data_IF_545297111296
#
_entry.id   IF_545297111296
#
_cell.length_a   1.000
_cell.length_b   1.000
_cell.length_c   1.000
_cell.angle_alpha   90.00
_cell.angle_beta   90.00
_cell.angle_gamma   90.00
#
_symmetry.space_group_name_H-M   'P 1'
#
loop_
_entity.id
_entity.type
_entity.pdbx_description
1 polymer ?
#
# COMPACT_ATOMS: atom_id res chain seq x y z
N UNK A 1 13.49 9.80 -11.46
CA UNK A 1 13.36 10.96 -10.15
C UNK A 1 12.79 9.17 -9.30
N UNK A 2 12.60 10.06 -7.82
CA UNK A 2 11.89 8.80 -7.06
C UNK A 2 10.60 9.50 -6.64
N UNK A 3 9.23 8.99 -6.28
CA UNK A 3 8.46 9.65 -5.49
C UNK A 3 8.08 8.97 -4.38
N UNK A 4 8.55 9.83 -3.31
CA UNK A 4 8.66 9.45 -1.95
C UNK A 4 9.74 9.48 -0.68
N UNK A 5 9.37 9.36 0.66
CA UNK A 5 10.57 9.54 1.26
C UNK A 5 10.58 8.90 2.27
N UNK A 6 9.87 7.76 2.60
CA UNK A 6 10.59 6.27 3.29
C UNK A 6 11.61 5.44 2.97
N UNK A 7 11.72 4.43 3.94
CA UNK A 7 12.93 3.73 3.48
C UNK A 7 12.95 3.29 2.76
N UNK A 8 11.84 2.62 1.79
CA UNK A 8 11.85 2.13 0.61
C UNK A 8 12.06 2.41 -0.13
N UNK A 9 11.95 4.20 -0.64
CA UNK A 9 12.74 5.08 -1.66
C UNK A 9 14.11 5.16 -1.38
N UNK A 10 13.91 5.31 -0.18
CA UNK A 10 15.90 5.30 -0.04
C UNK A 10 16.53 4.15 -0.49
N UNK A 11 16.31 2.90 -0.13
CA UNK A 11 16.41 1.51 -1.37
C UNK A 11 16.69 1.46 -2.53
N UNK A 12 15.03 2.37 -2.90
CA UNK A 12 15.59 2.39 -4.60
C UNK A 12 16.70 3.46 -4.85
N UNK A 13 16.75 4.23 -4.35
CA UNK A 13 17.83 5.64 -4.55
C UNK A 13 18.76 5.12 -4.50
N UNK A 14 19.38 4.66 -3.61
CA UNK A 14 20.65 4.07 -3.51
C UNK A 14 20.88 2.95 -4.44
N UNK A 15 19.87 2.39 -4.61
CA UNK A 15 20.45 1.03 -5.47
C UNK A 15 20.33 1.48 -7.29
N UNK A 16 19.48 2.41 -7.36
CA UNK A 16 19.27 3.01 -8.72
C UNK A 16 20.76 4.35 -8.83
N UNK A 17 21.47 4.69 -8.09
CA UNK A 17 22.60 5.25 -7.85
C UNK A 17 23.70 4.56 -8.39
N UNK A 18 23.55 3.54 -7.93
CA UNK A 18 24.81 2.32 -8.40
C UNK A 18 24.76 1.58 -9.80
N UNK A 19 23.56 2.47 -10.88
CA UNK A 19 23.54 2.17 -11.87
C UNK A 19 24.61 2.53 -13.03
N UNK A 20 25.51 1.85 -13.76
CA UNK A 20 26.07 3.23 -14.67
C UNK A 20 25.39 3.42 -16.06
N UNK A 21 23.80 3.13 -16.01
CA UNK A 21 23.20 4.10 -16.72
C UNK A 21 21.63 5.10 -15.98
N UNK A 22 22.73 5.61 -14.73
CA UNK A 22 22.02 6.52 -14.19
C UNK A 22 23.45 7.67 -13.79
N UNK A 23 23.11 9.08 -14.21
CA UNK A 23 23.81 10.30 -13.44
C UNK A 23 23.65 10.59 -12.24
N UNK A 24 22.26 10.92 -12.27
CA UNK A 24 21.78 11.81 -11.06
C UNK A 24 20.70 10.78 -10.44
N UNK A 25 20.12 10.42 -9.34
CA UNK A 25 18.57 10.25 -8.75
C UNK A 25 18.38 11.30 -7.65
N UNK A 26 17.24 11.81 -8.52
CA UNK A 26 16.28 12.85 -7.66
C UNK A 26 14.78 12.43 -6.71
N UNK A 27 15.15 12.26 -5.69
CA UNK A 27 13.96 11.85 -4.56
C UNK A 27 13.08 12.93 -4.13
N UNK A 28 11.77 12.61 -4.64
CA UNK A 28 10.56 14.07 -3.97
C UNK A 28 9.64 13.36 -3.22
N UNK A 29 9.59 13.86 -1.85
CA UNK A 29 10.56 14.83 -1.05
C UNK A 29 12.03 14.43 -0.58
N UNK A 30 12.05 12.66 -0.68
CA UNK A 30 13.44 12.47 0.09
C UNK A 30 13.54 12.42 1.57
N UNK A 31 14.50 12.48 2.04
CA UNK A 31 14.50 12.29 3.73
C UNK A 31 15.61 12.85 4.00
N UNK A 32 16.09 12.42 5.38
CA UNK A 32 17.49 12.52 5.85
C UNK A 32 18.84 12.00 5.33
N UNK A 33 18.56 10.82 4.97
CA UNK A 33 19.22 9.54 4.68
C UNK A 33 19.53 9.71 2.48
N UNK A 34 18.37 9.99 2.61
CA UNK A 34 18.69 10.28 0.86
C UNK A 34 19.89 11.54 0.54
N UNK A 35 19.28 12.47 1.45
CA UNK A 35 20.11 13.53 1.37
C UNK A 35 21.75 13.46 1.39
N UNK A 36 22.28 12.52 1.69
CA UNK A 36 23.37 11.82 2.26
C UNK A 36 24.13 10.75 1.26
N UNK A 37 23.13 10.40 0.52
CA UNK A 37 23.87 9.29 -0.79
C UNK A 37 24.59 9.81 -1.82
N UNK A 38 25.51 9.11 -2.50
CA UNK A 38 26.07 9.62 -3.51
C UNK A 38 25.36 9.60 -4.46
N UNK A 39 25.39 10.91 -5.24
CA UNK A 39 24.42 10.84 -6.54
C UNK A 39 23.20 10.71 -6.42
N UNK A 40 22.80 11.33 -5.26
CA UNK A 40 21.23 10.99 -4.79
C UNK A 40 20.96 13.01 -4.61
N UNK A 41 19.88 13.35 -5.30
CA UNK A 41 19.44 14.55 -4.66
C UNK A 41 17.62 14.52 -4.27
N UNK A 42 17.60 15.28 -3.16
CA UNK A 42 16.44 15.53 -3.03
C UNK A 42 15.96 16.90 -3.18
N UNK A 43 14.62 16.48 -3.82
CA UNK A 43 13.86 17.75 -4.34
C UNK A 43 12.32 17.63 -3.73
N UNK A 44 12.39 19.05 -2.99
CA UNK A 44 11.45 20.00 -2.05
C UNK A 44 10.10 19.87 -2.82
N UNK A 45 9.42 18.49 -3.68
CA UNK A 45 7.98 18.82 -4.30
C UNK A 45 6.91 17.71 -3.30
N UNK A 46 5.86 18.42 -3.35
CA UNK A 46 5.53 16.78 -2.31
C UNK A 46 4.62 16.06 -3.31
N UNK A 47 4.51 14.51 -2.87
CA UNK A 47 4.47 13.60 -3.69
C UNK A 47 2.94 13.50 -4.09
N UNK A 48 2.01 14.57 -3.41
CA UNK A 48 0.90 14.54 -4.13
C UNK A 48 0.77 15.56 -5.38
N UNK A 49 1.93 16.70 -5.96
CA UNK A 49 2.07 17.95 -6.39
C UNK A 49 2.07 17.67 -7.88
N UNK A 50 1.16 16.81 -8.33
CA UNK A 50 1.37 15.93 -9.67
C UNK A 50 2.20 16.59 -11.18
N UNK A 51 1.75 17.88 -11.02
CA UNK A 51 1.62 19.05 -11.75
C UNK A 51 3.33 19.39 -11.98
N UNK A 52 3.95 19.69 -10.53
CA UNK A 52 5.34 20.26 -9.89
C UNK A 52 6.10 19.04 -10.48
N UNK A 53 5.61 17.39 -9.98
CA UNK A 53 6.98 16.70 -10.13
C UNK A 53 6.39 16.26 -11.82
N UNK A 54 5.32 16.42 -12.35
CA UNK A 54 6.27 16.31 -14.05
C UNK A 54 6.60 17.38 -14.67
N UNK A 55 6.69 18.66 -14.11
CA UNK A 55 7.20 19.56 -14.35
C UNK A 55 8.89 19.89 -14.37
N UNK A 56 9.15 19.32 -13.17
CA UNK A 56 10.55 18.85 -12.79
C UNK A 56 11.08 17.71 -13.71
N UNK A 57 10.42 16.92 -14.29
CA UNK A 57 10.79 15.80 -14.39
C UNK A 57 11.32 15.96 -16.40
N UNK A 58 10.43 16.62 -16.66
CA UNK A 58 10.65 17.58 -18.02
C UNK A 58 11.89 18.14 -17.87
N UNK A 59 12.16 19.66 -17.12
CA UNK A 59 12.97 20.19 -17.10
C UNK A 59 14.37 19.84 -16.44
N UNK A 60 14.83 18.71 -16.07
CA UNK A 60 15.60 17.97 -16.10
C UNK A 60 16.24 16.77 -16.59
N UNK A 61 15.01 16.34 -17.94
CA UNK A 61 15.36 15.28 -19.16
C UNK A 61 15.12 13.92 -17.88
N UNK A 62 14.38 13.85 -17.19
CA UNK A 62 14.36 12.75 -16.25
C UNK A 62 14.04 11.48 -17.55
N UNK A 63 14.73 10.58 -17.61
CA UNK A 63 14.52 9.41 -17.87
C UNK A 63 13.39 8.26 -17.17
N UNK A 64 13.35 8.22 -16.44
CA UNK A 64 12.44 7.05 -15.79
C UNK A 64 11.97 8.02 -14.59
N UNK A 65 10.74 8.33 -14.53
CA UNK A 65 9.77 8.05 -12.34
C UNK A 65 9.90 6.55 -11.53
N UNK A 66 9.98 6.54 -10.73
CA UNK A 66 9.85 5.36 -10.04
C UNK A 66 8.39 5.68 -8.65
N UNK A 67 7.45 5.48 -8.50
CA UNK A 67 6.84 6.02 -7.24
C UNK A 67 6.36 4.57 -6.35
N UNK A 68 7.09 5.03 -4.84
CA UNK A 68 7.13 4.11 -3.79
C UNK A 68 5.96 4.26 -3.07
N UNK A 69 5.25 5.59 -2.39
CA UNK A 69 4.17 5.28 -1.71
C UNK A 69 2.80 5.05 -2.48
N UNK A 70 1.74 4.62 -1.67
CA UNK A 70 0.79 4.35 -2.28
C UNK A 70 -0.64 5.35 -2.44
N UNK A 71 -0.55 6.25 -1.63
CA UNK A 71 -1.58 7.61 -1.49
C UNK A 71 -1.25 8.38 -3.33
N UNK A 72 -0.04 8.30 -3.65
CA UNK A 72 0.04 9.15 -5.41
C UNK A 72 -0.47 7.93 -6.11
N UNK A 73 -0.16 6.57 -6.04
CA UNK A 73 -0.34 6.01 -7.34
C UNK A 73 -1.73 5.83 -6.96
N UNK A 74 -2.45 5.83 -6.13
CA UNK A 74 -3.79 5.76 -6.20
C UNK A 74 -4.72 6.79 -6.52
N UNK A 75 -4.25 8.42 -6.27
CA UNK A 75 -4.13 9.89 -6.65
C UNK A 75 -4.05 9.58 -8.23
N UNK A 76 -3.15 8.83 -8.85
CA UNK A 76 -3.32 8.52 -10.36
C UNK A 76 -2.09 9.47 -10.75
N UNK A 77 -1.08 9.39 -10.25
CA UNK A 77 0.35 9.82 -10.39
C UNK A 77 0.79 8.98 -12.24
N UNK A 78 0.53 7.93 -11.93
CA UNK A 78 1.06 7.64 -13.35
C UNK A 78 0.50 7.56 -14.28
N UNK A 79 -0.65 8.14 -14.47
CA UNK A 79 -1.73 8.32 -15.34
C UNK A 79 -1.43 9.68 -16.04
N UNK A 80 -0.82 10.69 -15.01
CA UNK A 80 -1.01 11.77 -15.18
C UNK A 80 0.72 11.97 -16.01
N UNK A 81 1.30 11.62 -15.74
CA UNK A 81 2.70 11.13 -16.13
C UNK A 81 2.80 10.60 -17.38
N UNK A 82 1.78 9.47 -17.72
CA UNK A 82 1.63 9.13 -19.19
C UNK A 82 1.44 10.10 -20.21
N UNK A 83 0.24 10.53 -19.30
CA UNK A 83 -0.32 11.73 -20.41
C UNK A 83 0.27 12.85 -20.74
N UNK A 84 1.59 13.07 -19.71
CA UNK A 84 2.41 14.21 -20.47
C UNK A 84 3.64 13.38 -21.26
N UNK A 85 3.57 12.15 -20.94
CA UNK A 85 4.23 11.41 -22.04
C UNK A 85 5.57 11.51 -21.13
N UNK A 86 5.50 10.87 -20.02
CA UNK A 86 6.76 10.94 -19.70
C UNK A 86 6.69 9.30 -18.65
N UNK A 87 8.33 8.78 -18.80
CA UNK A 87 8.15 7.43 -17.90
C UNK A 87 8.08 6.97 -17.06
N UNK A 88 7.00 6.75 -16.12
CA UNK A 88 6.44 6.24 -14.71
C UNK A 88 6.44 4.65 -14.60
N UNK A 89 6.71 4.37 -13.72
CA UNK A 89 7.17 2.92 -13.49
C UNK A 89 6.17 3.01 -11.61
N UNK A 90 5.18 2.15 -12.14
CA UNK A 90 4.04 1.95 -11.24
C UNK A 90 2.41 1.69 -11.90
N UNK A 91 1.39 1.28 -11.03
CA UNK A 91 0.39 0.84 -11.43
C UNK A 91 -0.38 2.14 -11.88
N UNK A 92 -1.38 2.15 -13.12
CA UNK A 92 -2.46 3.16 -12.88
C UNK A 92 -3.20 3.21 -12.19
N UNK A 93 -3.71 4.42 -11.50
CA UNK A 93 -4.70 4.13 -11.06
C UNK A 93 -6.04 3.21 -10.87
N UNK A 94 -6.50 2.92 -11.83
CA UNK A 94 -7.44 1.93 -12.06
C UNK A 94 -6.86 0.46 -11.23
N UNK A 95 -5.44 0.32 -11.24
CA UNK A 95 -4.85 -1.21 -10.94
C UNK A 95 -4.53 -1.11 -9.49
N UNK A 96 -4.11 0.30 -8.78
CA UNK A 96 -4.20 1.09 -7.95
C UNK A 96 -4.96 0.69 -6.78
N UNK A 97 -6.32 0.84 -7.52
CA UNK A 97 -6.96 0.06 -6.40
C UNK A 97 -7.34 -1.06 -6.04
N UNK A 98 -6.65 -2.34 -5.77
CA UNK A 98 -5.87 -3.13 -5.52
C UNK A 98 -5.40 -3.08 -3.88
N UNK A 99 -4.24 -1.85 -3.83
CA UNK A 99 -4.15 -1.60 -2.61
C UNK A 99 -5.18 -0.51 -2.01
N UNK A 100 -5.79 0.39 -2.81
CA UNK A 100 -6.31 1.70 -2.20
C UNK A 100 -7.60 1.27 -1.79
N UNK A 101 -8.04 -0.06 -1.86
CA UNK A 101 -9.95 -0.48 -0.91
C UNK A 101 -9.52 -1.73 -0.92
N UNK A 102 -9.44 -2.58 0.44
CA UNK A 102 -9.72 -3.60 0.65
C UNK A 102 -10.69 -4.29 -0.05
N UNK A 103 -11.98 -3.45 0.18
CA UNK A 103 -13.13 -4.26 -0.50
C UNK A 103 -13.43 -4.87 -1.96
N UNK A 104 -12.31 -3.50 -2.59
CA UNK A 104 -12.33 -4.00 -4.32
C UNK A 104 -11.39 -4.98 -4.49
N UNK A 105 -10.28 -4.97 -3.38
CA UNK A 105 -9.76 -6.12 -3.83
C UNK A 105 -9.89 -7.43 -3.34
N UNK A 106 -10.61 -7.61 -2.40
CA UNK A 106 -11.84 -9.24 -2.21
C UNK A 106 -12.58 -9.37 -3.03
N UNK A 107 -13.46 -8.40 -3.73
CA UNK A 107 -14.52 -9.02 -4.95
C UNK A 107 -13.69 -9.06 -6.32
N UNK A 108 -12.60 -8.55 -5.89
CA UNK A 108 -11.53 -8.78 -7.36
C UNK A 108 -10.90 -9.95 -7.70
N UNK A 109 -10.93 -10.58 -5.97
CA UNK A 109 -10.10 -11.84 -5.85
C UNK A 109 -11.03 -13.37 -5.81
N UNK A 110 -11.68 -12.67 -5.56
CA UNK A 110 -13.36 -13.65 -5.49
C UNK A 110 -13.74 -13.96 -6.76
N UNK A 111 -13.90 -12.92 -7.77
CA UNK A 111 -14.47 -12.99 -8.90
C UNK A 111 -13.52 -13.61 -9.82
N UNK A 112 -12.13 -13.70 -10.07
CA UNK A 112 -10.97 -14.13 -10.92
C UNK A 112 -10.61 -15.50 -10.02
N UNK A 113 -11.34 -16.14 -9.36
CA UNK A 113 -11.33 -17.36 -8.28
C UNK A 113 -9.48 -17.38 -7.71
N UNK A 114 -9.16 -16.47 -7.35
CA UNK A 114 -7.88 -16.10 -6.70
C UNK A 114 -7.84 -16.05 -5.16
N UNK A 115 -7.34 -17.31 -4.74
CA UNK A 115 -7.24 -17.70 -2.89
C UNK A 115 -7.32 -16.22 -2.04
N UNK A 116 -8.10 -16.07 -1.01
CA UNK A 116 -8.12 -15.10 -0.35
C UNK A 116 -8.98 -15.68 0.92
N UNK A 117 -8.58 -15.25 2.39
CA UNK A 117 -9.53 -15.47 2.98
C UNK A 117 -10.95 -15.08 3.15
N UNK A 118 -11.88 -15.88 3.52
CA UNK A 118 -13.43 -15.52 3.29
C UNK A 118 -13.96 -14.59 3.93
N UNK A 119 -14.30 -13.34 3.58
CA UNK A 119 -14.65 -11.96 4.05
C UNK A 119 -16.46 -11.70 3.69
N UNK A 120 -16.84 -10.64 4.45
CA UNK A 120 -18.14 -10.10 4.36
C UNK A 120 -17.50 -8.33 4.39
N UNK A 121 -18.37 -7.35 3.59
CA UNK A 121 -18.33 -5.72 3.66
C UNK A 121 -19.77 -5.65 4.26
N UNK A 122 -19.26 -4.63 5.07
CA UNK A 122 -20.13 -4.41 5.85
C UNK A 122 -20.36 -2.45 5.44
N UNK A 123 -21.25 -1.55 5.34
CA UNK A 123 -20.95 -0.15 5.69
C UNK A 123 -22.00 0.11 6.99
N UNK A 124 -22.48 -0.92 7.78
CA UNK A 124 -24.08 -0.76 8.79
C UNK A 124 -23.22 -1.40 9.69
N UNK A 125 -23.55 -1.28 11.31
CA UNK A 125 -23.14 -1.62 12.41
C UNK A 125 -23.66 -2.83 12.36
N UNK A 126 -25.04 -2.75 12.49
CA UNK A 126 -25.69 -3.75 12.87
C UNK A 126 -25.51 -5.23 12.22
N UNK A 127 -25.35 -5.13 11.23
CA UNK A 127 -25.23 -6.46 10.12
C UNK A 127 -24.12 -6.55 10.11
N UNK A 128 -23.01 -5.79 10.67
CA UNK A 128 -21.61 -6.30 10.78
C UNK A 128 -21.68 -7.18 12.04
N UNK A 129 -22.18 -6.57 12.96
CA UNK A 129 -22.17 -7.46 14.69
C UNK A 129 -22.99 -9.06 14.89
N UNK A 130 -24.21 -8.61 13.21
CA UNK A 130 -24.92 -10.34 13.34
C UNK A 130 -23.81 -10.97 13.07
N UNK A 131 -23.31 -10.79 11.67
CA UNK A 131 -22.21 -11.52 11.24
C UNK A 131 -20.68 -11.82 12.01
N UNK A 132 -20.39 -11.11 13.00
CA UNK A 132 -19.24 -11.56 14.29
C UNK A 132 -20.05 -12.74 14.69
N UNK A 133 -21.53 -12.01 15.65
CA UNK A 133 -21.85 -13.43 16.22
C UNK A 133 -21.77 -14.65 15.66
N UNK A 134 -22.51 -14.53 14.84
CA UNK A 134 -22.80 -15.76 13.90
C UNK A 134 -21.66 -16.53 13.24
N UNK A 135 -20.38 -16.01 13.31
CA UNK A 135 -19.16 -16.75 12.69
C UNK A 135 -17.86 -16.98 13.86
N UNK A 136 -17.93 -16.21 14.97
CA UNK A 136 -17.38 -16.65 16.11
C UNK A 136 -16.14 -15.60 16.00
N UNK A 137 -14.94 -16.37 16.85
CA UNK A 137 -13.77 -15.61 17.12
C UNK A 137 -12.67 -16.45 16.65
N UNK A 138 -11.60 -16.35 16.90
CA UNK A 138 -10.97 -15.34 16.05
C UNK A 138 -11.13 -15.01 14.53
N UNK A 139 -11.44 -13.53 14.50
CA UNK A 139 -11.86 -12.84 13.03
C UNK A 139 -10.94 -11.58 13.05
N UNK A 140 -11.02 -11.00 11.53
CA UNK A 140 -10.14 -9.89 11.38
C UNK A 140 -11.26 -8.64 10.65
N UNK A 141 -10.94 -7.37 11.53
CA UNK A 141 -12.02 -6.30 10.92
C UNK A 141 -11.12 -5.14 10.43
N UNK A 142 -11.19 -5.36 9.18
CA UNK A 142 -10.18 -3.79 8.49
C UNK A 142 -11.31 -2.89 8.25
N UNK A 143 -10.59 -1.41 8.58
CA UNK A 143 -11.01 -0.40 8.07
C UNK A 143 -11.04 -0.41 6.29
N UNK A 144 -11.95 -0.28 5.76
CA UNK A 144 -11.61 -0.27 3.83
C UNK A 144 -10.58 0.97 3.76
N UNK A 145 -9.57 1.07 2.79
CA UNK A 145 -8.47 2.21 2.18
C UNK A 145 -7.30 2.31 3.14
N UNK A 146 -7.12 3.24 2.46
CA UNK A 146 -5.34 3.48 2.89
C UNK A 146 -5.36 3.72 4.53
N UNK A 147 -5.05 2.90 5.44
CA UNK A 147 -5.81 3.03 6.99
C UNK A 147 -4.24 3.67 7.46
N UNK A 148 -2.85 4.03 6.83
CA UNK A 148 -1.23 3.58 7.15
C UNK A 148 -1.14 2.41 8.25
N UNK A 149 -1.69 1.09 7.81
CA UNK A 149 -1.21 -0.13 8.44
C UNK A 149 -2.36 -0.21 10.01
N UNK A 150 -3.13 1.21 10.42
CA UNK A 150 -3.52 1.01 11.69
C UNK A 150 -5.20 0.89 11.31
N UNK A 151 -5.77 0.40 10.56
CA UNK A 151 -6.94 -0.43 10.43
C UNK A 151 -7.25 -1.59 10.17
N UNK A 152 -6.61 -2.63 11.09
CA UNK A 152 -6.74 -3.92 10.71
C UNK A 152 -6.44 -4.13 12.98
N UNK A 153 -7.72 -5.03 13.16
CA UNK A 153 -7.97 -5.15 14.14
C UNK A 153 -7.85 -7.08 14.08
N UNK A 154 -7.11 -7.47 15.00
CA UNK A 154 -6.84 -8.79 15.36
C UNK A 154 -7.80 -9.36 16.55
N UNK A 155 -9.11 -9.64 16.48
CA UNK A 155 -10.34 -9.77 17.68
C UNK A 155 -10.03 -11.36 17.66
N UNK A 156 -9.27 -11.93 18.97
CA UNK A 156 -9.24 -12.88 19.47
C UNK A 156 -11.00 -13.44 20.28
N UNK A 157 -11.40 -12.58 20.17
CA UNK A 157 -13.29 -12.73 20.70
C UNK A 157 -14.24 -11.73 20.40
N UNK A 158 -15.51 -11.72 20.31
CA UNK A 158 -16.59 -11.35 19.41
C UNK A 158 -16.68 -9.72 19.93
N UNK A 159 -16.14 -9.74 20.96
CA UNK A 159 -16.39 -8.35 21.86
C UNK A 159 -15.84 -7.61 21.26
N UNK A 160 -14.68 -7.53 21.19
CA UNK A 160 -13.57 -7.17 20.64
C UNK A 160 -13.83 -6.35 19.08
N UNK A 161 -14.02 -7.47 18.36
CA UNK A 161 -14.63 -7.33 17.39
C UNK A 161 -16.07 -6.07 16.82
N UNK A 162 -16.80 -6.55 17.80
CA UNK A 162 -17.99 -5.75 17.25
C UNK A 162 -17.15 -4.07 17.95
N UNK A 163 -16.68 -4.36 19.09
CA UNK A 163 -16.77 -2.67 19.07
C UNK A 163 -15.33 -1.95 18.29
N UNK A 164 -14.34 -2.78 17.52
CA UNK A 164 -13.72 -2.55 16.20
C UNK A 164 -14.62 -1.69 15.46
N UNK A 165 -15.59 -2.59 15.17
CA UNK A 165 -16.84 -2.17 14.01
C UNK A 165 -17.14 -1.49 14.13
N UNK A 166 -17.80 -0.82 15.82
CA UNK A 166 -18.58 0.14 15.95
C UNK A 166 -17.38 1.78 16.64
N UNK A 167 -16.28 1.43 16.02
CA UNK A 167 -14.87 2.52 16.40
C UNK A 167 -15.07 2.81 15.40
N UNK A 168 -14.69 1.83 13.79
CA UNK A 168 -14.57 2.04 12.54
C UNK A 168 -15.61 2.61 11.89
N UNK A 169 -17.11 2.41 11.79
CA UNK A 169 -17.99 2.91 10.58
C UNK A 169 -18.94 4.07 12.28
N UNK A 170 -18.92 4.47 13.23
CA UNK A 170 -19.49 5.29 14.02
C UNK A 170 -18.43 6.64 14.28
N UNK A 171 -16.99 6.19 14.99
CA UNK A 171 -16.37 7.04 15.11
C UNK A 171 -15.39 7.55 14.52
N UNK A 172 -15.46 7.24 13.36
CA UNK A 172 -14.47 8.10 11.68
C UNK A 172 -13.50 8.26 11.93
N UNK A 173 -12.90 7.08 13.12
CA UNK A 173 -11.50 7.10 13.27
C UNK A 173 -10.19 7.07 12.08
N UNK A 174 -10.63 6.75 11.17
CA UNK A 174 -10.03 6.60 9.57
C UNK A 174 -10.46 7.04 8.47
N UNK A 175 -11.00 8.44 8.84
CA UNK A 175 -11.63 9.30 7.91
C UNK A 175 -12.70 8.44 7.02
N UNK A 176 -12.56 8.77 5.24
CA UNK A 176 -13.33 8.17 4.53
C UNK A 176 -12.96 6.28 4.78
N UNK A 177 -11.66 6.01 4.98
CA UNK A 177 -11.61 4.87 5.27
C UNK A 177 -12.57 4.49 5.98
N UNK A 178 -12.76 4.20 7.03
CA UNK A 178 -14.05 4.29 8.05
C UNK A 178 -15.00 3.89 7.44
N UNK A 179 -16.01 4.30 6.49
CA UNK A 179 -17.00 4.59 5.84
C UNK A 179 -17.51 3.02 5.61
N UNK A 180 -16.65 2.37 5.21
CA UNK A 180 -16.66 0.58 5.27
C UNK A 180 -15.80 0.10 6.14
N UNK A 181 -16.58 -1.26 6.38
CA UNK A 181 -15.46 -2.68 6.69
C UNK A 181 -15.34 -3.52 6.40
N UNK A 182 -14.20 -4.23 6.29
CA UNK A 182 -13.96 -5.63 5.87
C UNK A 182 -13.76 -6.46 6.52
N UNK A 183 -14.64 -7.61 7.25
CA UNK A 183 -14.29 -8.57 8.10
C UNK A 183 -13.92 -10.01 7.55
N UNK A 184 -13.24 -9.91 7.86
CA UNK A 184 -12.41 -11.54 7.71
C UNK A 184 -12.03 -12.83 8.42
N UNK A 185 -12.23 -14.13 7.82
CA UNK A 185 -11.39 -15.41 8.80
C UNK A 185 -10.42 -14.60 9.32
N UNK A 186 -9.88 -15.57 9.97
CA UNK A 186 -8.47 -15.42 10.57
C UNK A 186 -7.82 -16.37 10.21
N UNK A 187 -6.74 -16.40 9.18
CA UNK A 187 -5.86 -17.52 8.36
C UNK A 187 -4.81 -17.56 9.67
N UNK A 188 -4.40 -18.72 9.72
CA UNK A 188 -3.17 -19.76 10.45
C UNK A 188 -2.27 -20.26 9.43
N UNK A 189 -0.67 -19.67 9.38
CA UNK A 189 -0.21 -19.95 8.97
C UNK A 189 1.29 -19.31 9.08
N UNK A 190 2.71 -19.47 8.21
CA UNK A 190 3.69 -18.93 8.12
C UNK A 190 2.98 -17.68 7.06
N UNK A 191 4.13 -16.60 7.36
CA UNK A 191 3.50 -15.66 6.21
C UNK A 191 4.85 -15.38 5.47
N UNK A 192 4.87 -15.55 4.29
CA UNK A 192 5.69 -15.25 3.16
C UNK A 192 5.22 -14.00 2.10
N UNK A 193 6.17 -13.06 1.78
CA UNK A 193 6.28 -11.72 0.64
C UNK A 193 6.93 -12.50 -0.23
N UNK A 194 6.12 -12.79 -1.12
CA UNK A 194 6.38 -12.74 -2.64
C UNK A 194 5.62 -11.74 -3.57
N UNK A 195 7.43 -10.89 -4.19
CA UNK A 195 7.52 -9.77 -4.76
C UNK A 195 7.66 -10.00 -5.87
N UNK A 196 7.27 -9.33 -7.41
CA UNK A 196 7.55 -9.96 -8.44
C UNK A 196 7.17 -8.14 -9.27
N UNK A 197 8.13 -7.80 -10.36
CA UNK A 197 7.96 -6.97 -11.52
C UNK A 197 7.15 -7.68 -12.46
N UNK A 198 6.46 -6.66 -12.94
CA UNK A 198 5.38 -6.66 -14.02
C UNK A 198 5.18 -5.73 -15.20
N UNK A 199 5.54 -5.86 -16.66
CA UNK A 199 5.40 -5.21 -17.19
C UNK A 199 4.15 -5.22 -18.47
N UNK A 200 3.44 -6.14 -18.04
CA UNK A 200 2.19 -6.19 -18.59
C UNK A 200 2.03 -7.61 -19.84
N UNK A 201 3.34 -8.01 -19.58
CA UNK A 201 3.49 -9.88 -20.57
C UNK A 201 4.36 -10.34 -19.83
N UNK A 202 5.59 -10.11 -19.03
CA UNK A 202 6.74 -10.07 -18.50
C UNK A 202 6.25 -10.38 -16.86
N UNK A 203 7.04 -11.10 -16.30
CA UNK A 203 6.88 -11.47 -14.50
C UNK A 203 8.35 -11.85 -14.23
N UNK A 204 9.02 -11.16 -13.67
CA UNK A 204 10.28 -10.99 -12.68
C UNK A 204 10.29 -11.37 -11.53
N UNK A 205 10.23 -11.92 -10.84
CA UNK A 205 10.03 -12.65 -9.29
C UNK A 205 11.27 -12.17 -8.84
N UNK A 206 10.79 -11.79 -7.88
CA UNK A 206 12.38 -11.10 -6.69
C UNK A 206 12.70 -12.51 -5.51
N UNK A 207 13.86 -12.22 -5.06
CA UNK A 207 13.91 -12.96 -3.88
C UNK A 207 12.56 -12.68 -2.71
N UNK A 208 12.24 -13.94 -1.94
CA UNK A 208 11.19 -14.04 -1.19
C UNK A 208 11.82 -13.28 0.16
N UNK A 209 10.34 -13.30 0.92
CA UNK A 209 11.13 -12.70 2.25
C UNK A 209 9.99 -12.81 3.27
N UNK A 210 9.71 -12.96 4.50
CA UNK A 210 9.44 -12.92 5.23
C UNK A 210 9.45 -11.75 6.21
N UNK A 211 7.84 -10.89 6.93
CA UNK A 211 7.63 -10.34 7.77
C UNK A 211 7.02 -11.00 9.05
N UNK A 212 8.02 -10.59 9.84
CA UNK A 212 8.12 -10.90 11.45
C UNK A 212 6.98 -9.53 11.77
N UNK A 213 5.85 -10.10 12.10
CA UNK A 213 4.61 -8.92 12.84
C UNK A 213 5.54 -8.70 14.62
N UNK A 214 5.30 -9.93 15.39
CA UNK A 214 5.83 -9.82 16.48
C UNK A 214 7.21 -9.96 16.63
N UNK A 215 7.80 -9.76 18.19
CA UNK A 215 9.67 -9.22 18.20
C UNK A 215 9.89 -10.97 18.80
N UNK A 216 8.96 -11.84 19.39
CA UNK A 216 9.40 -12.86 20.17
C UNK A 216 9.20 -14.11 19.82
N UNK A 217 10.05 -15.25 19.56
CA UNK A 217 9.77 -16.64 19.00
C UNK A 217 8.29 -16.94 19.19
N UNK A 218 8.00 -17.73 18.24
CA UNK A 218 6.34 -18.43 17.71
C UNK A 218 5.64 -17.21 17.23
N UNK A 219 5.44 -15.99 17.32
CA UNK A 219 5.27 -14.82 16.73
C UNK A 219 4.45 -14.20 17.82
N UNK A 220 5.15 -13.82 19.10
CA UNK A 220 4.12 -14.13 20.34
C UNK A 220 5.19 -12.31 20.86
N UNK A 221 4.85 -11.69 21.84
CA UNK A 221 4.94 -10.38 22.01
C UNK A 221 4.31 -9.24 21.49
N UNK A 222 5.25 -7.83 21.25
CA UNK A 222 4.82 -6.92 21.16
C UNK A 222 5.21 -6.76 19.57
#
# INVERSE_FOLDING_TARGET
LIIGGGGREHALAWKAAQSYRVDTVFVAPGNGGTAREPGVENVAIDTMDFERLAQFARDNAVGLTIVGPEAPLVGGVVDHFRAAGLRCFGPTRGAAQLEGSKAFTKDFLARHGIPTAEYRTFTEIAPAQAYIRERGAPIVVKADGLAAGKGVILADDTDTAIAAVQDMLAGNAFGEAGHRVVIEEFLVGEEASFIVMVDGTNVLPLATSQDHKARDDGDRGP
#
